data_IF_191733965913
#
_entry.id   IF_191733965913
#
_cell.length_a   1.000
_cell.length_b   1.000
_cell.length_c   1.000
_cell.angle_alpha   90.00
_cell.angle_beta   90.00
_cell.angle_gamma   90.00
#
_symmetry.space_group_name_H-M   'P 1'
#
loop_
_entity.id
_entity.type
_entity.pdbx_description
1 polymer ?
#
# COMPACT_ATOMS: atom_id res chain seq x y z
N UNK A 1 16.29 -35.88 -25.55
CA UNK A 1 15.90 -34.98 -26.20
C UNK A 1 14.79 -34.20 -26.22
N UNK A 2 14.57 -33.60 -24.73
CA UNK A 2 13.42 -32.75 -24.74
C UNK A 2 12.44 -31.63 -26.15
N UNK A 3 11.56 -32.59 -26.81
CA UNK A 3 11.03 -31.15 -28.07
C UNK A 3 10.59 -29.82 -27.26
N UNK A 4 11.26 -28.62 -27.15
CA UNK A 4 10.27 -27.17 -26.52
C UNK A 4 9.66 -26.79 -27.47
N UNK A 5 7.85 -27.67 -27.10
CA UNK A 5 6.47 -26.81 -28.00
C UNK A 5 6.78 -25.09 -27.89
N UNK A 6 7.21 -24.68 -29.22
CA UNK A 6 7.31 -23.07 -29.57
C UNK A 6 5.42 -22.81 -29.32
N UNK A 7 5.02 -21.88 -28.29
CA UNK A 7 3.98 -21.64 -28.43
C UNK A 7 3.49 -20.75 -29.43
N UNK A 8 2.43 -20.94 -30.27
CA UNK A 8 1.75 -20.22 -31.33
C UNK A 8 1.67 -19.19 -30.61
N UNK A 9 2.24 -18.14 -31.87
CA UNK A 9 2.44 -16.28 -31.97
C UNK A 9 0.75 -15.88 -31.04
N UNK A 10 -0.47 -16.30 -31.31
CA UNK A 10 -1.34 -15.90 -31.02
C UNK A 10 -1.94 -16.13 -29.73
N UNK A 11 -1.20 -17.47 -29.14
CA UNK A 11 -1.38 -17.94 -27.58
C UNK A 11 -0.48 -16.79 -26.69
N UNK A 12 0.57 -16.18 -27.40
CA UNK A 12 1.35 -15.48 -26.68
C UNK A 12 0.53 -14.15 -26.57
N UNK A 13 0.19 -13.58 -27.39
CA UNK A 13 -0.16 -12.37 -27.90
C UNK A 13 -1.70 -12.28 -26.37
N UNK A 14 -2.65 -13.23 -26.57
CA UNK A 14 -3.34 -13.37 -25.51
C UNK A 14 -2.97 -13.47 -24.34
N UNK A 15 -1.97 -14.19 -23.68
CA UNK A 15 -1.48 -13.87 -22.18
C UNK A 15 -1.05 -12.62 -21.60
N UNK A 16 -0.40 -11.58 -22.63
CA UNK A 16 0.62 -10.71 -22.83
C UNK A 16 -1.13 -9.54 -23.15
N UNK A 17 -1.89 -9.94 -23.80
CA UNK A 17 -2.96 -8.70 -22.94
C UNK A 17 -3.80 -9.12 -21.95
N UNK A 18 -4.06 -10.38 -21.62
CA UNK A 18 -4.33 -10.24 -20.18
C UNK A 18 -3.51 -9.94 -18.83
N UNK A 19 -2.39 -10.14 -19.05
CA UNK A 19 -1.13 -9.34 -18.16
C UNK A 19 -1.51 -7.88 -18.43
N UNK A 20 -1.77 -7.45 -19.24
CA UNK A 20 -1.74 -6.06 -19.24
C UNK A 20 -3.23 -5.16 -19.20
N UNK A 21 -4.36 -6.41 -18.68
CA UNK A 21 -5.35 -6.04 -18.32
C UNK A 21 -4.86 -6.07 -16.53
N UNK A 22 -4.37 -6.75 -15.94
CA UNK A 22 -4.20 -7.32 -14.54
C UNK A 22 -3.40 -5.96 -14.00
N UNK A 23 -1.95 -5.53 -14.99
CA UNK A 23 -1.54 -4.20 -14.50
C UNK A 23 -2.42 -2.92 -14.75
N UNK A 24 -2.81 -2.74 -15.70
CA UNK A 24 -3.85 -1.47 -15.89
C UNK A 24 -5.00 -1.83 -14.13
N UNK A 25 -5.29 -2.60 -14.10
CA UNK A 25 -6.41 -2.93 -12.73
C UNK A 25 -5.30 -2.82 -11.44
N UNK A 26 -4.59 -2.70 -10.96
CA UNK A 26 -3.42 -2.72 -10.36
C UNK A 26 -3.49 -1.63 -9.52
N UNK A 27 -3.89 -0.26 -9.55
CA UNK A 27 -4.47 0.63 -9.11
C UNK A 27 -5.39 1.19 -8.37
N UNK A 28 -6.25 0.31 -9.65
CA UNK A 28 -8.15 0.66 -9.03
C UNK A 28 -7.83 -0.54 -7.57
N UNK A 29 -7.57 -1.84 -7.82
CA UNK A 29 -7.29 -3.07 -6.69
C UNK A 29 -6.23 -2.14 -5.38
N UNK A 30 -5.16 -1.58 -5.32
CA UNK A 30 -4.70 -0.48 -4.57
C UNK A 30 -5.75 0.37 -4.10
N UNK A 31 -5.99 1.07 -5.13
CA UNK A 31 -7.24 2.25 -4.46
C UNK A 31 -8.60 1.42 -3.68
N UNK A 32 -8.86 0.01 -4.09
CA UNK A 32 -10.28 -0.43 -3.41
C UNK A 32 -9.64 -0.68 -2.33
N UNK A 33 -8.19 -1.48 -1.87
CA UNK A 33 -7.93 -1.61 -0.86
C UNK A 33 -7.76 -0.33 0.36
N UNK A 34 -7.37 0.73 -0.04
CA UNK A 34 -7.52 1.98 0.79
C UNK A 34 -8.64 2.34 1.24
N UNK A 35 -9.98 2.25 0.61
CA UNK A 35 -11.13 2.44 0.30
C UNK A 35 -11.54 3.40 -0.12
N UNK A 36 -10.37 4.10 -0.93
CA UNK A 36 -10.63 5.60 -2.10
C UNK A 36 -11.82 5.46 -3.19
N UNK A 37 -11.94 4.24 -3.53
CA UNK A 37 -12.93 3.89 -4.29
C UNK A 37 -14.06 4.16 -3.75
N UNK A 38 -14.89 4.93 -4.88
CA UNK A 38 -16.44 5.10 -4.36
C UNK A 38 -17.87 4.86 -5.49
N UNK A 39 -18.95 4.79 -5.26
CA UNK A 39 -19.86 4.64 -5.91
C UNK A 39 -19.80 3.50 -6.84
N UNK A 40 -20.19 3.65 -8.53
CA UNK A 40 -19.86 2.12 -9.39
C UNK A 40 -18.66 1.83 -9.99
N UNK A 41 -17.58 2.67 -9.36
CA UNK A 41 -16.32 1.93 -9.77
C UNK A 41 -15.75 1.24 -8.74
N UNK A 42 -16.09 1.18 -7.31
CA UNK A 42 -15.93 0.07 -6.69
C UNK A 42 -16.86 -0.65 -6.19
N UNK A 43 -17.90 -0.82 -6.60
CA UNK A 43 -18.71 -2.29 -7.41
C UNK A 43 -18.04 -2.50 -8.71
N UNK A 44 -17.78 -1.90 -9.11
CA UNK A 44 -16.94 -2.71 -10.51
C UNK A 44 -15.47 -3.65 -10.42
N UNK A 45 -14.94 -2.90 -9.68
CA UNK A 45 -14.05 -3.21 -8.81
C UNK A 45 -14.03 -4.26 -7.72
N UNK A 46 -15.17 -4.82 -7.20
CA UNK A 46 -15.56 -5.33 -5.93
C UNK A 46 -15.85 -6.77 -6.96
N UNK A 47 -16.58 -6.35 -8.02
CA UNK A 47 -17.17 -7.60 -8.93
C UNK A 47 -15.96 -8.52 -9.48
N UNK A 48 -14.64 -7.92 -9.93
CA UNK A 48 -13.92 -8.07 -10.71
C UNK A 48 -12.69 -8.80 -9.42
N UNK A 49 -12.67 -8.12 -9.12
CA UNK A 49 -11.50 -9.21 -7.23
C UNK A 49 -12.83 -10.43 -6.88
N UNK A 50 -13.85 -10.64 -7.07
CA UNK A 50 -14.96 -11.47 -6.69
C UNK A 50 -14.38 -13.00 -7.93
N UNK A 51 -14.18 -12.27 -8.82
CA UNK A 51 -14.22 -13.46 -10.24
C UNK A 51 -12.53 -13.76 -10.72
N UNK A 52 -11.93 -12.74 -10.08
CA UNK A 52 -10.24 -12.81 -10.72
C UNK A 52 -9.55 -13.12 -9.45
N UNK A 53 -8.82 -14.67 -9.75
CA UNK A 53 -7.95 -15.34 -8.64
C UNK A 53 -6.94 -14.20 -8.18
N UNK A 54 -6.19 -13.94 -9.32
CA UNK A 54 -4.87 -12.95 -9.56
C UNK A 54 -4.93 -11.64 -8.53
N UNK A 55 -6.14 -10.90 -8.97
CA UNK A 55 -6.79 -9.37 -8.37
C UNK A 55 -7.05 -9.95 -6.71
N UNK A 56 -7.89 -10.95 -6.94
CA UNK A 56 -8.06 -11.53 -5.42
C UNK A 56 -6.92 -11.45 -4.38
N UNK A 57 -6.02 -12.40 -4.28
CA UNK A 57 -4.84 -12.61 -4.23
C UNK A 57 -3.81 -11.64 -3.80
N UNK A 58 -3.58 -10.38 -4.82
CA UNK A 58 -3.32 -8.81 -4.67
C UNK A 58 -4.01 -8.32 -3.66
N UNK A 59 -5.07 -8.30 -3.73
CA UNK A 59 -6.20 -7.30 -2.67
C UNK A 59 -5.59 -7.97 -1.52
N UNK A 60 -5.22 -9.68 -1.43
CA UNK A 60 -5.53 -10.19 0.31
C UNK A 60 -4.01 -9.71 0.76
N UNK A 61 -3.14 -9.78 -0.35
CA UNK A 61 -1.81 -9.46 0.32
C UNK A 61 -1.44 -8.29 0.73
N UNK A 62 -2.38 -6.97 0.30
CA UNK A 62 -2.39 -5.73 0.42
C UNK A 62 -2.73 -5.61 1.73
N UNK A 63 -3.75 -5.94 1.83
CA UNK A 63 -4.78 -5.95 3.33
C UNK A 63 -4.18 -6.43 4.41
N UNK A 64 -3.51 -7.77 4.08
CA UNK A 64 -2.34 -7.89 5.24
C UNK A 64 -1.28 -7.93 5.34
N UNK A 65 -0.84 -6.38 4.55
CA UNK A 65 0.36 -5.58 5.18
C UNK A 65 -0.20 -4.72 5.53
N UNK A 66 -1.13 -3.97 5.13
CA UNK A 66 -1.87 -2.85 5.94
C UNK A 66 -2.61 -3.46 7.57
N UNK A 67 -2.75 -4.82 7.40
CA UNK A 67 -3.04 -5.32 8.57
C UNK A 67 -1.78 -5.83 9.96
N UNK A 68 -0.55 -5.94 9.20
CA UNK A 68 0.23 -5.64 9.77
C UNK A 68 1.00 -4.23 10.19
N UNK A 69 0.75 -3.68 9.52
CA UNK A 69 1.18 -2.06 9.45
C UNK A 69 0.75 -1.68 11.02
N UNK A 70 -0.91 -1.68 11.20
CA UNK A 70 -1.19 -1.36 11.95
C UNK A 70 -0.97 -1.69 13.67
N UNK A 71 -0.77 -3.41 13.55
CA UNK A 71 -0.27 -4.05 14.70
C UNK A 71 0.99 -3.55 15.25
N UNK A 72 1.46 -2.85 14.33
CA UNK A 72 3.22 -2.25 14.58
C UNK A 72 3.28 -1.38 16.09
N UNK A 73 3.71 -1.24 17.30
CA UNK A 73 3.67 -0.43 17.86
C UNK A 73 4.38 0.44 17.77
N UNK A 74 5.85 0.02 16.95
CA UNK A 74 6.94 0.81 17.22
C UNK A 74 6.93 1.94 16.23
N UNK A 75 5.60 2.66 15.56
CA UNK A 75 5.65 3.50 15.00
C UNK A 75 4.63 4.47 14.75
N UNK A 76 3.94 4.47 16.53
CA UNK A 76 3.38 5.67 16.94
C UNK A 76 4.34 6.60 17.09
N UNK A 77 4.38 7.79 16.57
CA UNK A 77 5.18 8.89 16.75
C UNK A 77 4.89 9.74 18.12
N UNK A 78 5.93 9.32 19.00
CA UNK A 78 5.43 10.19 20.46
C UNK A 78 4.49 11.22 20.59
N UNK A 79 3.77 11.68 21.25
CA UNK A 79 2.22 12.15 20.87
C UNK A 79 3.04 13.70 21.43
N UNK A 80 2.48 14.76 20.37
CA UNK A 80 2.66 15.67 20.32
C UNK A 80 2.80 16.61 21.60
N UNK A 81 1.61 16.26 22.24
CA UNK A 81 1.84 16.70 23.72
C UNK A 81 3.27 16.33 24.47
N UNK A 82 3.51 14.84 24.64
CA UNK A 82 4.68 14.36 25.16
C UNK A 82 5.57 14.83 24.83
N UNK A 83 5.97 15.10 23.41
CA UNK A 83 6.98 16.01 22.35
C UNK A 83 7.24 17.41 23.04
N UNK A 84 5.96 18.01 23.41
CA UNK A 84 6.27 19.43 23.68
C UNK A 84 6.40 19.67 24.93
N UNK A 85 6.13 18.64 25.69
CA UNK A 85 6.64 18.53 27.60
C UNK A 85 7.95 18.19 27.60
N UNK A 86 8.87 17.46 26.44
CA UNK A 86 10.30 17.35 26.46
C UNK A 86 11.15 18.53 26.31
N UNK A 87 10.43 18.73 25.11
CA UNK A 87 11.21 20.37 24.82
C UNK A 87 11.16 21.63 25.86
N UNK A 88 9.99 21.86 26.48
CA UNK A 88 9.68 22.82 27.41
C UNK A 88 10.86 22.19 28.73
N UNK A 89 10.64 20.95 28.97
CA UNK A 89 11.59 20.58 29.95
C UNK A 89 12.91 21.03 29.89
N UNK A 90 13.50 20.81 28.61
CA UNK A 90 14.67 20.80 28.37
C UNK A 90 15.26 22.33 28.43
N UNK A 91 14.48 23.12 27.59
CA UNK A 91 14.33 24.64 28.03
C UNK A 91 14.95 25.07 29.61
N UNK A 92 14.08 24.64 29.95
CA UNK A 92 14.10 24.86 31.83
C UNK A 92 15.27 24.17 32.31
N UNK A 93 16.03 23.01 31.65
CA UNK A 93 16.97 22.12 31.67
C UNK A 93 18.59 23.08 31.83
N UNK A 94 18.09 24.27 30.35
CA UNK A 94 19.17 24.27 29.82
C UNK A 94 19.90 25.62 31.05
N UNK A 95 21.31 25.95 30.96
CA UNK A 95 21.72 26.57 32.14
C UNK A 95 21.37 28.03 31.45
N UNK A 96 21.16 29.58 31.71
CA UNK A 96 20.94 30.35 31.34
C UNK A 96 22.21 31.12 31.15
N UNK A 97 22.43 31.04 29.41
CA UNK A 97 23.40 31.65 28.99
C UNK A 97 23.66 31.06 27.11
N UNK A 98 22.71 29.78 26.83
CA UNK A 98 23.50 28.65 25.83
C UNK A 98 22.16 29.26 24.68
N UNK A 99 21.64 30.13 24.64
CA UNK A 99 20.75 30.12 23.65
C UNK A 99 20.06 31.79 23.36
N UNK A 100 20.93 32.28 22.13
CA UNK A 100 20.57 33.31 21.33
C UNK A 100 21.09 33.41 20.31
N UNK A 101 20.49 32.71 18.70
CA UNK A 101 20.66 32.98 17.20
C UNK A 101 19.87 34.49 16.95
N UNK A 102 21.61 35.20 16.33
CA UNK A 102 20.64 36.26 15.73
C UNK A 102 20.37 35.60 14.53
#
# INVERSE_FOLDING_TARGET
>A
MRKQRVPRPVRVWAECREKLRHVRLRGDVEAYADGQLTGAHRTRVAAHVGACWACSGSLELLQLIKASLRRSPQRTPVSLASARVRRFAHQLAAPPGSGRPQ
#
